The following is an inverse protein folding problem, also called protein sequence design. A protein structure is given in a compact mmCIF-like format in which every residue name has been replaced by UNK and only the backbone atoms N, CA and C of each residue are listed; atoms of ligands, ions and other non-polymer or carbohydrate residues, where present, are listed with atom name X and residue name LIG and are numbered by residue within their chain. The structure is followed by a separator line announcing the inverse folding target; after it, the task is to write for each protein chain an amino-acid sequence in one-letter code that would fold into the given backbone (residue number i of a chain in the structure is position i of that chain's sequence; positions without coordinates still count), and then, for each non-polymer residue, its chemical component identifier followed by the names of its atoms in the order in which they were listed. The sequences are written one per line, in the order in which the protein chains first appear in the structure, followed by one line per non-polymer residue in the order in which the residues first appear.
data_IF_369606645340
#
_entry.id   IF_369606645340
#
_cell.length_a   1.000
_cell.length_b   1.000
_cell.length_c   1.000
_cell.angle_alpha   90.00
_cell.angle_beta   90.00
_cell.angle_gamma   90.00
#
_symmetry.space_group_name_H-M   'P 1'
#
loop_
_entity.id
_entity.type
_entity.pdbx_description
1 polymer ?
#
# COMPACT_ATOMS: atom_id res chain seq x y z
N UNK A 1 25.72 -6.63 -19.20
CA UNK A 1 25.00 -5.61 -18.84
C UNK A 1 25.61 -6.04 -17.46
N UNK A 2 26.00 -4.74 -16.59
CA UNK A 2 26.53 -5.18 -15.17
C UNK A 2 25.03 -5.09 -14.48
N UNK A 3 24.71 -6.97 -13.86
CA UNK A 3 23.36 -6.73 -13.22
C UNK A 3 23.32 -6.84 -11.79
N UNK A 4 24.03 -6.22 -11.47
CA UNK A 4 24.71 -5.70 -10.22
C UNK A 4 24.41 -4.63 -9.66
N UNK A 5 23.43 -3.85 -9.29
CA UNK A 5 22.88 -2.53 -8.73
C UNK A 5 23.33 -2.91 -7.17
N UNK A 6 23.96 -1.70 -7.07
CA UNK A 6 24.55 -0.40 -5.27
C UNK A 6 22.95 0.09 -5.29
N UNK A 7 22.62 -0.10 -4.12
CA UNK A 7 21.08 0.76 -3.13
C UNK A 7 21.61 1.37 -2.10
N UNK A 8 20.87 2.60 -1.54
CA UNK A 8 20.59 2.61 -0.19
C UNK A 8 20.54 2.02 0.63
N UNK A 9 20.13 0.60 0.46
CA UNK A 9 19.52 -0.76 1.01
C UNK A 9 20.23 -2.19 1.47
N UNK A 10 21.48 -2.04 0.19
CA UNK A 10 21.91 -3.09 -0.11
C UNK A 10 22.62 -2.91 -1.75
N UNK A 11 23.03 -4.19 -2.33
CA UNK A 11 23.74 -4.64 -3.58
C UNK A 11 22.59 -5.89 -4.14
N UNK A 12 22.09 -5.55 -5.05
CA UNK A 12 21.22 -7.05 -5.34
C UNK A 12 21.65 -7.02 -7.13
N UNK A 13 21.64 -8.39 -7.27
CA UNK A 13 21.73 -9.16 -8.36
C UNK A 13 20.42 -9.40 -9.31
N UNK A 14 20.14 -8.78 -10.06
CA UNK A 14 18.65 -9.25 -11.24
C UNK A 14 19.14 -10.28 -11.72
N UNK A 15 17.80 -10.24 -12.26
CA UNK A 15 17.95 -11.49 -13.76
C UNK A 15 17.67 -10.84 -14.85
N UNK A 16 17.68 -11.45 -15.79
CA UNK A 16 17.46 -11.09 -17.44
C UNK A 16 16.23 -11.69 -17.64
N UNK A 17 14.61 -11.24 -17.70
CA UNK A 17 13.80 -11.50 -18.39
C UNK A 17 13.51 -11.32 -19.79
N UNK A 18 13.47 -12.19 -21.05
CA UNK A 18 13.03 -12.18 -22.36
C UNK A 18 14.07 -10.38 -22.62
N UNK A 19 13.06 -9.13 -22.56
CA UNK A 19 14.12 -7.73 -23.12
C UNK A 19 14.18 -6.66 -22.04
N UNK A 20 13.88 -7.58 -20.54
CA UNK A 20 14.18 -6.31 -19.75
C UNK A 20 14.79 -6.99 -18.54
N UNK A 21 15.56 -6.69 -17.74
CA UNK A 21 16.00 -7.10 -16.20
C UNK A 21 15.15 -6.37 -14.75
N UNK A 22 15.03 -7.69 -14.42
CA UNK A 22 14.06 -7.86 -13.42
C UNK A 22 15.09 -7.97 -11.78
N UNK A 23 14.29 -7.28 -10.85
CA UNK A 23 14.92 -7.15 -9.32
C UNK A 23 13.84 -7.54 -8.71
N UNK A 24 13.54 -8.78 -8.04
CA UNK A 24 12.20 -9.24 -7.43
C UNK A 24 12.71 -8.97 -5.60
N UNK A 25 12.07 -8.71 -5.39
CA UNK A 25 12.06 -8.88 -3.61
C UNK A 25 13.14 -8.24 -2.83
N UNK A 26 13.33 -6.57 -3.75
CA UNK A 26 14.08 -5.88 -2.79
C UNK A 26 14.01 -4.53 -1.77
N UNK A 27 14.40 -4.64 -0.42
CA UNK A 27 13.72 -4.33 0.70
C UNK A 27 13.91 -2.40 0.57
N UNK A 28 13.19 -2.10 0.73
CA UNK A 28 13.32 -0.47 0.80
C UNK A 28 12.62 -0.23 2.06
N UNK A 29 12.50 -0.69 3.15
CA UNK A 29 11.84 -0.40 4.30
C UNK A 29 12.15 -1.78 5.42
N UNK A 30 11.49 -1.28 6.67
CA UNK A 30 11.36 -2.26 7.66
C UNK A 30 10.09 -1.75 8.80
N UNK A 31 9.31 -2.56 9.09
CA UNK A 31 8.04 -1.95 9.46
C UNK A 31 8.07 -2.42 10.99
N UNK A 32 7.79 -2.31 12.28
CA UNK A 32 7.49 -2.92 13.30
C UNK A 32 5.98 -3.25 13.19
N UNK A 33 5.22 -4.29 14.12
CA UNK A 33 3.80 -3.99 14.14
C UNK A 33 3.34 -3.02 14.38
N UNK A 34 2.55 -2.91 14.08
CA UNK A 34 1.68 -1.46 14.00
C UNK A 34 2.29 0.34 14.25
N UNK A 35 3.49 0.20 13.58
CA UNK A 35 4.55 1.35 13.67
C UNK A 35 5.19 1.86 12.16
N UNK A 36 5.14 3.13 12.10
CA UNK A 36 5.34 3.62 10.45
C UNK A 36 6.55 2.83 10.12
N UNK A 37 6.78 2.66 9.32
CA UNK A 37 7.80 2.26 8.28
C UNK A 37 9.14 2.66 8.34
N UNK A 38 9.93 2.41 9.09
CA UNK A 38 11.55 3.17 8.81
C UNK A 38 12.28 2.70 8.16
N UNK A 39 13.74 4.03 8.14
CA UNK A 39 14.71 3.58 6.73
C UNK A 39 15.47 2.22 7.03
N UNK A 40 15.74 1.43 6.12
CA UNK A 40 16.44 0.14 5.95
C UNK A 40 18.19 1.11 6.81
N UNK A 41 18.61 0.93 7.39
CA UNK A 41 19.88 1.95 7.59
C UNK A 41 21.08 1.29 8.32
N UNK A 42 22.50 1.77 7.71
CA UNK A 42 23.41 0.44 8.00
C UNK A 42 23.81 0.69 10.00
N UNK A 43 23.42 1.76 10.09
CA UNK A 43 23.57 2.19 11.68
C UNK A 43 22.67 0.83 12.64
N UNK A 44 21.49 0.19 12.26
CA UNK A 44 20.53 -0.46 12.33
C UNK A 44 20.96 -1.73 12.29
N UNK A 45 21.28 -2.07 10.90
CA UNK A 45 21.94 -3.34 10.57
C UNK A 45 22.80 -4.09 10.63
N UNK A 46 23.91 -3.09 10.19
CA UNK A 46 25.33 -3.13 10.52
C UNK A 46 25.89 -3.13 8.92
N UNK A 47 26.97 -3.17 9.04
CA UNK A 47 28.41 -3.10 7.52
C UNK A 47 28.06 -4.49 7.14
N UNK A 48 27.91 -5.63 7.61
CA UNK A 48 27.81 -6.71 7.19
C UNK A 48 26.71 -6.76 6.10
N UNK A 49 25.44 -6.44 6.86
CA UNK A 49 24.37 -6.86 5.93
C UNK A 49 23.70 -6.32 5.20
N UNK A 50 24.84 -4.84 4.69
CA UNK A 50 24.46 -3.93 3.99
C UNK A 50 25.80 -3.88 2.54
N UNK A 51 26.69 -4.59 3.34
CA UNK A 51 27.87 -5.31 1.95
C UNK A 51 27.55 -6.38 1.00
N UNK A 52 26.56 -6.99 1.44
CA UNK A 52 26.00 -8.22 1.42
C UNK A 52 25.27 -8.03 -0.44
N UNK A 53 26.16 -9.09 -1.26
CA UNK A 53 25.01 -9.26 -2.65
C UNK A 53 24.10 -10.25 -2.53
N UNK A 54 22.83 -9.59 -2.67
CA UNK A 54 21.69 -10.36 -2.51
C UNK A 54 21.14 -10.48 -3.86
N UNK A 55 20.76 -12.45 -4.75
CA UNK A 55 20.04 -12.36 -5.83
C UNK A 55 18.45 -11.90 -5.60
N UNK A 56 18.21 -10.92 -6.43
CA UNK A 56 16.97 -10.40 -6.33
C UNK A 56 16.17 -10.95 -7.46
N UNK A 57 15.81 -12.74 -7.54
CA UNK A 57 15.75 -13.07 -8.79
C UNK A 57 14.36 -13.84 -8.21
N UNK A 58 13.69 -13.76 -6.63
CA UNK A 58 12.47 -14.62 -6.33
C UNK A 58 11.48 -13.53 -5.97
N UNK A 59 10.60 -13.34 -5.77
CA UNK A 59 9.46 -12.99 -4.64
C UNK A 59 9.79 -12.58 -3.39
N UNK A 60 10.11 -11.61 -2.81
CA UNK A 60 9.91 -10.97 -1.38
C UNK A 60 8.44 -11.42 -1.04
N UNK A 61 8.83 -11.42 0.65
CA UNK A 61 7.77 -11.80 1.47
C UNK A 61 6.70 -10.82 1.18
N UNK A 62 5.54 -11.41 0.89
CA UNK A 62 3.97 -10.93 0.58
C UNK A 62 3.02 -10.34 1.94
N UNK A 63 2.71 -9.45 1.65
CA UNK A 63 2.08 -8.72 3.17
C UNK A 63 0.87 -9.90 3.42
N UNK A 64 0.71 -9.83 4.78
CA UNK A 64 -0.39 -10.99 5.70
C UNK A 64 -1.45 -10.54 5.01
N UNK A 65 -2.06 -11.57 4.68
CA UNK A 65 -3.61 -11.31 3.63
C UNK A 65 -4.43 -12.71 3.92
N UNK A 66 -5.71 -13.01 3.60
CA UNK A 66 -6.44 -14.46 3.78
C UNK A 66 -5.48 -15.72 3.09
N UNK A 67 -5.03 -15.46 1.47
CA UNK A 67 -4.08 -16.11 1.06
C UNK A 67 -2.98 -17.21 2.16
N UNK A 68 -2.83 -16.07 2.86
CA UNK A 68 -1.13 -16.61 3.73
C UNK A 68 -1.73 -18.03 5.00
N UNK A 69 -3.84 -17.52 5.20
CA UNK A 69 -3.92 -18.51 5.84
C UNK A 69 -4.36 -20.40 5.12
N UNK A 70 -4.40 -19.91 3.99
CA UNK A 70 -4.69 -20.97 3.10
C UNK A 70 -3.61 -22.01 2.40
N UNK A 71 -1.93 -22.05 2.93
CA UNK A 71 -0.86 -22.60 2.90
C UNK A 71 -0.66 -23.18 1.69
N UNK A 72 -0.97 -22.54 0.78
CA UNK A 72 0.23 -23.36 -0.25
C UNK A 72 1.32 -22.33 -0.02
N UNK A 73 2.29 -23.26 0.18
CA UNK A 73 3.91 -22.73 0.58
C UNK A 73 4.76 -22.21 -0.53
N UNK A 74 4.20 -22.25 -2.01
CA UNK A 74 4.75 -21.34 -2.59
C UNK A 74 4.80 -19.82 -2.68
N UNK A 75 4.49 -19.11 -1.92
CA UNK A 75 4.60 -17.72 -1.77
C UNK A 75 4.77 -17.32 -0.21
N UNK A 76 6.01 -16.69 0.10
CA UNK A 76 5.79 -16.51 1.71
C UNK A 76 5.23 -15.43 1.82
N UNK A 77 4.18 -15.55 3.01
CA UNK A 77 3.33 -14.39 3.35
C UNK A 77 4.20 -14.04 5.07
N UNK A 78 4.25 -12.67 5.30
CA UNK A 78 4.13 -11.81 6.72
C UNK A 78 4.19 -10.70 6.69
N UNK A 79 4.79 -10.14 7.80
CA UNK A 79 5.01 -8.84 8.36
C UNK A 79 6.22 -7.76 7.85
N UNK A 80 7.35 -9.22 7.46
CA UNK A 80 8.28 -8.32 7.06
C UNK A 80 8.38 -8.52 5.59
N UNK A 81 7.37 -7.52 4.79
CA UNK A 81 6.91 -7.23 3.28
C UNK A 81 7.18 -5.97 2.98
N UNK A 82 7.81 -5.30 3.47
CA UNK A 82 8.39 -3.85 3.17
C UNK A 82 9.92 -4.01 2.00
N UNK A 83 9.36 -4.88 0.85
CA UNK A 83 9.84 -4.94 -0.31
C UNK A 83 9.43 -4.47 -1.85
N UNK A 84 9.77 -4.11 -2.69
CA UNK A 84 9.20 -4.19 -4.01
C UNK A 84 9.98 -5.13 -5.09
N UNK A 85 9.52 -4.81 -6.28
CA UNK A 85 9.93 -5.36 -7.59
C UNK A 85 10.12 -4.22 -8.33
N UNK A 86 11.40 -4.56 -9.20
CA UNK A 86 11.62 -3.89 -10.54
C UNK A 86 11.70 -4.37 -11.17
N UNK A 87 11.16 -3.57 -12.58
CA UNK A 87 11.03 -4.42 -13.97
C UNK A 87 11.75 -3.04 -14.81
N UNK A 88 12.92 -3.14 -15.54
CA UNK A 88 13.82 -2.10 -16.38
C UNK A 88 14.12 -2.63 -17.77
N UNK A 89 13.98 -1.64 -18.92
CA UNK A 89 14.40 -2.11 -20.17
C UNK A 89 15.71 -2.45 -20.25
N UNK A 90 16.12 -1.01 -19.71
CA UNK A 90 18.21 -1.29 -19.72
C UNK A 90 18.71 -0.46 -18.27
N UNK A 91 19.38 -1.33 -17.59
CA UNK A 91 19.92 -0.80 -16.03
C UNK A 91 21.07 0.62 -16.29
N UNK A 92 21.38 0.88 -17.70
CA UNK A 92 22.29 2.30 -18.02
C UNK A 92 21.32 3.12 -18.75
N UNK A 93 20.02 2.62 -18.95
CA UNK A 93 19.61 3.77 -19.36
C UNK A 93 18.53 5.29 -18.63
N UNK A 94 18.13 5.74 -19.22
CA UNK A 94 17.04 6.92 -18.47
C UNK A 94 15.44 6.83 -18.79
N UNK A 95 15.35 5.91 -18.27
CA UNK A 95 13.81 5.66 -18.58
C UNK A 95 12.50 6.58 -17.51
N UNK A 96 11.56 7.21 -17.88
CA UNK A 96 10.73 7.50 -17.09
C UNK A 96 10.15 6.45 -15.78
N UNK A 97 9.66 6.29 -14.91
CA UNK A 97 9.13 5.58 -13.73
C UNK A 97 8.17 5.31 -13.74
N UNK A 98 7.56 4.36 -13.12
CA UNK A 98 5.75 4.13 -12.96
C UNK A 98 6.30 3.01 -11.75
N UNK A 99 5.73 3.95 -10.57
CA UNK A 99 5.20 3.04 -9.32
C UNK A 99 3.79 2.54 -9.36
N UNK A 100 3.40 1.47 -9.29
CA UNK A 100 2.27 0.64 -9.31
C UNK A 100 1.98 0.78 -7.98
N UNK A 101 1.03 1.14 -6.95
CA UNK A 101 0.54 0.53 -6.08
C UNK A 101 -0.80 -0.42 -6.61
N UNK A 102 -0.84 -1.12 -6.24
CA UNK A 102 -1.92 -2.09 -6.34
C UNK A 102 -3.06 -1.79 -5.46
N UNK A 103 -4.29 -2.03 -5.68
CA UNK A 103 -5.70 -2.35 -5.31
C UNK A 103 -5.95 -3.28 -4.40
N UNK A 104 -7.08 -3.57 -4.20
CA UNK A 104 -7.06 -5.15 -3.58
C UNK A 104 -8.01 -4.92 -2.08
N UNK A 105 -8.81 -3.59 -1.67
CA UNK A 105 -9.46 -3.00 -0.69
C UNK A 105 -8.92 -2.58 0.59
N UNK A 106 -7.82 -2.62 0.40
CA UNK A 106 -6.39 -2.72 1.66
C UNK A 106 -6.61 -4.21 1.90
N UNK A 107 -7.13 -4.63 1.77
CA UNK A 107 -7.37 -6.29 2.34
C UNK A 107 -6.26 -7.24 1.91
N UNK A 108 -6.30 -7.49 0.39
CA UNK A 108 -5.26 -8.69 0.15
C UNK A 108 -4.58 -7.45 -1.31
N UNK A 109 -3.75 -8.20 -2.01
CA UNK A 109 -2.30 -7.81 -3.24
C UNK A 109 -1.13 -7.97 -2.82
N UNK A 110 -0.39 -7.86 -3.39
CA UNK A 110 1.04 -7.57 -3.75
C UNK A 110 1.66 -7.82 -4.78
N UNK A 111 2.82 -7.44 -4.80
CA UNK A 111 4.13 -7.24 -6.11
C UNK A 111 4.10 -8.32 -7.08
N UNK A 112 3.96 -9.45 -6.25
CA UNK A 112 3.84 -10.50 -7.60
C UNK A 112 2.69 -11.07 -8.57
N UNK A 113 1.60 -10.07 -8.02
CA UNK A 113 0.66 -10.05 -9.07
C UNK A 113 0.34 -8.86 -10.03
N UNK A 114 1.61 -7.91 -10.22
CA UNK A 114 1.46 -6.99 -10.78
C UNK A 114 -0.06 -6.23 -11.85
N UNK A 115 -0.49 -5.57 -11.20
CA UNK A 115 -1.90 -5.26 -11.66
C UNK A 115 -2.09 -4.89 -13.42
N UNK A 116 -0.87 -3.48 -13.42
CA UNK A 116 -0.62 -3.28 -14.61
C UNK A 116 0.72 -3.83 -15.28
N UNK A 117 1.25 -5.10 -15.38
CA UNK A 117 1.97 -5.78 -16.09
C UNK A 117 2.15 -5.80 -17.42
N UNK A 118 1.20 -4.67 -18.01
CA UNK A 118 1.32 -4.08 -19.57
C UNK A 118 2.75 -3.16 -19.42
N UNK A 119 2.94 -2.54 -18.15
CA UNK A 119 3.66 -2.01 -18.47
C UNK A 119 5.06 -2.38 -18.00
N UNK A 120 5.85 -3.41 -18.08
CA UNK A 120 7.06 -4.19 -18.36
C UNK A 120 7.03 -3.96 -19.75
N UNK A 121 6.36 -4.52 -20.86
CA UNK A 121 6.38 -4.38 -21.94
C UNK A 121 6.74 -2.52 -22.70
N UNK A 122 6.46 -1.82 -21.71
CA UNK A 122 6.61 -0.15 -22.03
C UNK A 122 8.39 0.08 -22.04
N UNK A 123 8.97 0.93 -22.36
CA UNK A 123 10.09 1.82 -21.99
C UNK A 123 9.61 2.69 -21.00
N UNK A 124 9.34 2.36 -20.01
CA UNK A 124 9.92 2.59 -18.34
C UNK A 124 10.11 1.89 -17.34
N UNK A 125 11.18 1.80 -16.45
CA UNK A 125 11.10 1.52 -14.68
C UNK A 125 9.83 1.23 -14.15
N UNK A 126 9.42 0.31 -14.22
CA UNK A 126 8.36 -0.20 -13.61
C UNK A 126 8.77 -1.10 -12.16
N UNK A 127 8.23 -0.24 -11.24
CA UNK A 127 8.51 -0.38 -9.80
C UNK A 127 6.97 -0.83 -8.99
N UNK A 128 6.57 -2.11 -8.30
CA UNK A 128 5.77 -2.56 -7.58
C UNK A 128 6.47 -2.99 -6.08
N UNK A 129 6.04 -1.79 -5.12
CA UNK A 129 6.29 -1.89 -3.65
C UNK A 129 4.93 -2.67 -2.90
N UNK A 130 5.36 -3.84 -2.21
CA UNK A 130 4.34 -3.92 -1.12
C UNK A 130 3.91 -3.13 -0.19
N UNK A 131 2.63 -3.39 0.41
CA UNK A 131 2.93 -2.12 1.94
C UNK A 131 1.70 -3.48 2.74
N UNK A 132 1.71 -2.53 4.02
CA UNK A 132 0.86 -3.86 4.97
C UNK A 132 -0.77 -3.30 4.99
N UNK A 133 -1.41 -4.45 4.56
CA UNK A 133 -2.60 -4.54 4.66
C UNK A 133 -3.23 -4.54 6.04
N UNK A 134 -4.98 -4.66 5.93
CA UNK A 134 -5.87 -5.29 6.96
C UNK A 134 -5.18 -3.89 8.32
N UNK A 135 -5.65 -5.17 9.72
CA UNK A 135 -5.62 -4.60 10.67
C UNK A 135 -3.55 -4.22 10.46
N UNK A 136 -2.89 -4.74 9.95
CA UNK A 136 -1.43 -4.67 9.96
C UNK A 136 -0.92 -2.84 9.52
N UNK A 137 -1.54 -2.73 8.42
CA UNK A 137 -1.22 -1.37 7.99
C UNK A 137 -2.32 -0.32 8.45
N UNK A 138 -3.55 -0.42 8.58
CA UNK A 138 -4.52 0.29 8.49
C UNK A 138 -5.42 0.27 10.02
N UNK A 139 -5.40 -0.48 10.40
CA UNK A 139 -5.98 -0.37 12.43
C UNK A 139 -5.65 0.65 13.26
N UNK A 140 -6.74 0.80 13.91
CA UNK A 140 -6.07 1.89 15.19
C UNK A 140 -5.91 1.13 16.07
N UNK A 141 -4.70 1.12 16.69
CA UNK A 141 -4.20 0.30 17.81
C UNK A 141 -4.14 1.16 19.08
N UNK A 142 -4.18 1.01 20.00
CA UNK A 142 -3.84 1.42 21.52
C UNK A 142 -2.21 1.75 21.09
N UNK A 143 -1.37 1.74 21.43
CA UNK A 143 -0.04 2.70 21.40
C UNK A 143 0.73 1.94 20.27
N UNK A 144 -0.08 2.30 18.95
CA UNK A 144 0.33 1.80 17.35
C UNK A 144 0.35 3.37 16.58
N UNK A 145 0.71 3.03 15.81
CA UNK A 145 0.31 4.61 14.97
C UNK A 145 -0.41 4.34 13.84
N UNK A 146 -0.87 5.43 13.55
CA UNK A 146 -1.98 5.69 12.58
C UNK A 146 -1.76 5.65 10.95
N UNK A 147 -2.36 5.23 9.70
CA UNK A 147 -1.64 5.29 8.42
C UNK A 147 -0.96 4.94 8.15
N UNK A 148 -0.18 3.57 8.84
CA UNK A 148 1.16 2.65 8.72
C UNK A 148 1.43 2.11 7.16
N UNK A 149 0.00 1.20 6.68
CA UNK A 149 0.11 1.14 5.29
C UNK A 149 0.37 2.20 4.18
N UNK A 150 -0.07 3.87 4.74
CA UNK A 150 -0.07 4.90 3.75
C UNK A 150 1.49 5.11 3.92
N UNK A 151 2.33 4.94 5.32
CA UNK A 151 3.67 5.53 5.50
C UNK A 151 4.81 4.45 4.80
N UNK A 152 4.33 3.24 4.45
CA UNK A 152 5.01 1.91 3.57
C UNK A 152 5.24 2.99 2.60
N UNK A 153 4.43 3.00 1.81
CA UNK A 153 3.86 3.83 0.63
C UNK A 153 4.82 4.56 0.16
N UNK A 154 4.83 5.82 1.23
CA UNK A 154 5.94 6.62 0.98
C UNK A 154 7.13 6.80 1.05
N UNK A 155 7.60 5.58 1.80
CA UNK A 155 8.64 5.18 1.97
C UNK A 155 9.31 4.67 0.79
N UNK A 156 9.04 3.70 0.34
CA UNK A 156 8.60 3.52 -1.36
C UNK A 156 9.13 4.07 -1.99
N UNK A 157 7.97 5.31 -2.08
CA UNK A 157 8.42 6.25 -2.95
C UNK A 157 10.08 6.98 -2.72
N UNK A 158 10.10 7.31 -1.36
CA UNK A 158 11.38 7.70 -1.33
C UNK A 158 12.49 6.85 -1.30
N UNK A 159 12.33 5.96 -1.36
CA UNK A 159 13.26 4.75 -1.67
C UNK A 159 13.62 4.79 -3.19
N UNK A 160 12.55 4.89 -4.11
CA UNK A 160 12.73 5.41 -5.62
C UNK A 160 13.52 6.02 -5.87
N UNK A 161 13.15 7.27 -5.42
CA UNK A 161 13.80 8.92 -5.63
C UNK A 161 15.12 8.62 -5.10
N UNK A 162 15.65 8.03 -4.38
CA UNK A 162 17.44 7.56 -3.73
C UNK A 162 17.89 6.87 -4.74
N UNK A 163 16.90 5.98 -5.37
CA UNK A 163 18.02 4.47 -5.97
C UNK A 163 17.63 4.09 -7.40
N UNK A 164 16.46 4.97 -8.09
CA UNK A 164 16.03 4.46 -9.12
C UNK A 164 17.11 4.80 -10.18
N UNK A 165 17.71 5.64 -10.30
CA UNK A 165 18.55 6.33 -10.96
C UNK A 165 19.80 4.58 -11.33
N UNK A 166 19.72 3.65 -10.54
CA UNK A 166 20.89 2.95 -10.78
C UNK A 166 20.62 1.85 -10.96
N UNK A 167 19.07 1.49 -11.70
CA UNK A 167 18.35 0.83 -12.03
C UNK A 167 17.75 1.96 -14.06
N UNK A 168 18.74 2.23 -14.15
CA UNK A 168 18.28 3.31 -15.53
C UNK A 168 16.90 4.24 -15.59
N UNK A 169 16.18 4.66 -14.41
CA UNK A 169 14.99 5.46 -14.03
C UNK A 169 15.57 7.43 -13.83
N UNK A 170 14.68 7.94 -14.50
CA UNK A 170 14.67 8.78 -14.37
C UNK A 170 13.95 9.85 -12.78
N UNK A 171 14.71 9.77 -12.03
CA UNK A 171 13.78 10.15 -10.95
C UNK A 171 13.21 11.66 -11.06
N UNK A 172 13.70 12.50 -12.33
CA UNK A 172 12.67 13.51 -12.61
C UNK A 172 11.54 13.54 -13.09
N UNK A 173 11.43 12.75 -14.11
CA UNK A 173 9.82 11.61 -14.48
C UNK A 173 9.26 10.62 -13.79
N UNK A 174 8.72 10.72 -12.51
CA UNK A 174 8.02 9.72 -11.87
C UNK A 174 6.28 10.23 -12.33
N UNK A 175 5.57 8.98 -12.19
CA UNK A 175 4.27 8.80 -12.38
C UNK A 175 3.96 7.55 -11.06
N UNK A 176 2.89 8.16 -10.13
CA UNK A 176 2.45 7.46 -9.47
C UNK A 176 1.17 6.56 -10.42
N UNK A 177 0.87 5.18 -10.19
CA UNK A 177 -0.34 4.46 -10.83
C UNK A 177 -0.82 3.63 -9.82
N UNK A 178 -2.19 3.80 -9.70
CA UNK A 178 -3.18 3.59 -8.77
C UNK A 178 -3.80 2.50 -9.77
N UNK A 179 -4.75 1.50 -8.74
CA UNK A 179 -5.75 0.34 -9.09
C UNK A 179 -6.59 0.77 -7.78
N UNK A 180 -7.64 0.78 -8.01
CA UNK A 180 -8.74 0.58 -6.72
C UNK A 180 -8.24 1.16 -5.38
N UNK A 181 -8.25 0.68 -4.44
CA UNK A 181 -7.48 0.94 -2.97
C UNK A 181 -6.12 1.22 -3.28
N UNK A 182 -5.17 0.98 -4.54
CA UNK A 182 -3.77 1.74 -5.05
C UNK A 182 -4.32 3.37 -5.43
N UNK A 183 -5.11 3.56 -6.09
CA UNK A 183 -5.54 4.82 -6.67
C UNK A 183 -6.10 5.96 -5.31
N UNK A 184 -7.25 4.84 -5.12
CA UNK A 184 -7.52 5.61 -2.95
C UNK A 184 -6.29 6.39 -2.34
N UNK A 185 -5.13 5.11 -2.24
CA UNK A 185 -4.00 5.54 -1.57
C UNK A 185 -3.13 6.68 -2.37
N UNK A 186 -2.88 7.07 -3.23
CA UNK A 186 -2.36 8.12 -4.23
C UNK A 186 -3.11 8.94 -4.00
N UNK A 187 -4.43 9.27 -4.37
CA UNK A 187 -5.15 10.47 -3.66
C UNK A 187 -5.13 10.85 -2.39
N UNK A 188 -5.01 10.22 -1.25
CA UNK A 188 -4.68 10.27 -0.28
C UNK A 188 -3.39 11.00 0.54
N UNK A 189 -2.33 10.24 -0.40
CA UNK A 189 -0.82 10.76 -0.37
C UNK A 189 -1.07 12.41 -0.78
N UNK A 190 -1.84 12.72 -2.38
CA UNK A 190 -1.70 13.96 -2.40
C UNK A 190 -2.76 14.86 -1.62
N UNK A 191 -3.28 14.46 -0.37
CA UNK A 191 -3.79 15.28 0.48
C UNK A 191 -2.94 15.52 1.67
N UNK A 192 -2.02 14.42 1.90
CA UNK A 192 -1.17 14.26 2.78
C UNK A 192 0.12 15.70 3.51
N UNK A 193 0.40 15.87 4.67
CA UNK A 193 1.31 16.62 5.19
C UNK A 193 2.84 16.43 4.24
N UNK A 194 2.85 15.22 3.48
CA UNK A 194 4.18 14.41 3.41
C UNK A 194 4.52 15.60 2.20
N UNK A 195 5.84 15.89 1.97
CA UNK A 195 6.81 16.92 1.01
C UNK A 195 6.81 15.83 -0.48
N UNK A 196 7.05 14.90 0.17
CA UNK A 196 7.80 13.49 -1.24
C UNK A 196 6.66 13.82 -2.07
N UNK A 197 5.19 14.09 -2.09
CA UNK A 197 4.91 14.19 -3.66
C UNK A 197 5.26 15.18 -4.05
N UNK A 198 5.95 16.24 -3.50
CA UNK A 198 5.86 17.40 -4.84
C UNK A 198 7.31 16.86 -5.14
N UNK A 199 7.63 16.07 -5.47
CA UNK A 199 8.85 15.35 -6.30
C UNK A 199 8.40 14.45 -7.48
N UNK A 200 7.43 14.20 -7.14
CA UNK A 200 6.36 13.38 -8.67
C UNK A 200 5.64 14.33 -9.22
N UNK A 201 5.48 13.96 -10.55
CA UNK A 201 5.46 14.57 -11.70
C UNK A 201 3.97 14.52 -12.67
N UNK A 202 3.47 13.04 -12.30
CA UNK A 202 2.38 12.41 -12.86
C UNK A 202 1.52 11.69 -12.07
N UNK A 203 0.55 11.23 -12.19
CA UNK A 203 -0.72 10.46 -11.72
C UNK A 203 -1.72 9.92 -12.18
N UNK A 204 -1.59 8.53 -12.42
CA UNK A 204 -2.96 7.81 -12.54
C UNK A 204 -3.55 7.45 -11.72
N UNK A 205 -4.66 7.80 -11.42
CA UNK A 205 -5.99 6.99 -10.91
C UNK A 205 -6.84 6.44 -11.55
N UNK A 206 -6.74 4.99 -11.22
CA UNK A 206 -8.22 4.10 -12.19
C UNK A 206 -9.00 3.95 -11.04
N UNK A 207 -10.31 3.74 -10.77
CA UNK A 207 -11.16 3.30 -9.92
C UNK A 207 -11.23 3.36 -8.91
N UNK A 208 -10.50 4.74 -8.32
CA UNK A 208 -10.55 5.52 -6.94
C UNK A 208 -10.15 6.87 -7.03
N UNK A 209 -9.91 7.19 -5.64
CA UNK A 209 -9.50 8.81 -5.44
C UNK A 209 -9.60 8.90 -3.69
N UNK A 210 -10.11 10.20 -3.22
CA UNK A 210 -10.02 10.59 -1.69
C UNK A 210 -11.29 10.33 -1.22
N UNK A 211 -12.43 9.26 -1.60
CA UNK A 211 -13.33 8.59 -0.97
C UNK A 211 -13.46 7.90 0.05
N UNK A 212 -11.80 7.62 0.46
CA UNK A 212 -11.81 6.51 1.55
C UNK A 212 -10.81 7.16 2.79
N UNK A 213 -10.62 8.35 2.48
CA UNK A 213 -9.95 9.69 3.90
C UNK A 213 -11.58 9.48 4.96
N UNK A 214 -11.32 8.36 5.87
CA UNK A 214 -12.46 8.53 6.97
C UNK A 214 -11.52 9.55 8.27
N UNK A 215 -12.83 9.51 9.16
CA UNK A 215 -12.54 9.74 10.42
C UNK A 215 -11.46 9.13 11.27
N UNK A 216 -11.40 9.62 12.03
CA UNK A 216 -10.80 8.71 13.39
C UNK A 216 -11.35 8.01 13.99
N UNK A 217 -12.94 8.39 14.24
CA UNK A 217 -13.74 7.64 15.30
C UNK A 217 -14.27 6.43 14.20
N UNK A 218 -14.54 6.28 13.17
CA UNK A 218 -15.18 5.28 12.28
C UNK A 218 -14.19 4.54 11.66
N UNK A 219 -12.49 4.24 12.30
CA UNK A 219 -11.70 3.93 11.86
C UNK A 219 -11.44 3.01 13.24
N UNK A 220 -10.88 3.95 14.29
CA UNK A 220 -11.46 3.11 15.45
C UNK A 220 -12.59 2.00 15.67
N UNK A 221 -13.32 2.55 15.81
CA UNK A 221 -14.69 1.49 15.72
C UNK A 221 -14.25 0.07 14.58
N UNK A 222 -13.86 0.14 13.55
CA UNK A 222 -13.47 -1.21 12.90
C UNK A 222 -12.74 -1.56 13.96
N UNK A 223 -11.61 -1.72 14.11
CA UNK A 223 -10.65 -2.09 15.42
C UNK A 223 -11.30 -2.49 16.46
N UNK A 224 -12.10 -1.93 16.96
CA UNK A 224 -13.00 -2.39 18.24
C UNK A 224 -13.51 -3.04 18.18
N UNK A 225 -14.28 -3.12 16.66
CA UNK A 225 -15.14 -3.96 16.15
C UNK A 225 -14.50 -5.55 16.22
N UNK A 226 -13.69 -6.19 15.42
CA UNK A 226 -12.87 -6.81 15.38
C UNK A 226 -12.16 -7.60 16.40
N UNK A 227 -11.73 -6.71 17.63
CA UNK A 227 -11.86 -7.06 19.19
C UNK A 227 -13.00 -7.77 19.58
N UNK A 228 -13.90 -6.97 19.59
CA UNK A 228 -15.32 -7.87 20.05
C UNK A 228 -15.42 -8.92 20.06
N UNK A 229 -16.19 -8.93 18.03
CA UNK A 229 -16.18 -10.33 17.09
C UNK A 229 -15.36 -11.67 18.14
N UNK A 230 -13.98 -11.02 18.39
CA UNK A 230 -13.02 -12.17 18.96
C UNK A 230 -12.95 -12.26 20.49
N UNK A 231 -13.86 -11.36 20.95
CA UNK A 231 -13.52 -11.42 22.96
C UNK A 231 -12.63 -10.85 22.95
N UNK A 232 -11.72 -10.15 22.67
CA UNK A 232 -10.34 -9.09 23.08
C UNK A 232 -10.68 -8.39 23.69
N UNK A 233 -10.49 -7.94 24.63
CA UNK A 233 -10.34 -6.71 25.88
C UNK A 233 -9.81 -5.49 25.36
N UNK A 234 -8.90 -5.50 24.82
CA UNK A 234 -8.33 -3.97 24.08
C UNK A 234 -7.74 -4.06 22.90
N UNK A 235 -7.63 -3.77 22.15
CA UNK A 235 -7.09 -3.39 20.72
C UNK A 235 -5.67 -3.15 21.09
N UNK A 236 -5.26 -2.66 22.16
CA UNK A 236 -3.70 -3.08 23.12
C UNK A 236 -3.33 -4.33 22.69
N UNK A 237 -4.00 -5.63 22.98
CA UNK A 237 -3.36 -6.89 23.05
C UNK A 237 -3.43 -7.43 21.57
N UNK A 238 -4.14 -6.77 20.70
CA UNK A 238 -3.49 -7.36 19.28
C UNK A 238 -1.74 -7.27 18.82
N UNK A 239 -1.10 -5.96 20.10
CA UNK A 239 -0.03 -6.55 20.13
C UNK A 239 0.88 -8.12 20.22
N UNK A 240 -0.03 -8.76 21.08
CA UNK A 240 0.43 -9.99 21.00
C UNK A 240 -0.11 -11.05 20.72
N UNK A 241 -0.70 -11.16 19.16
CA UNK A 241 -1.14 -12.21 18.48
C UNK A 241 0.20 -12.78 17.86
N UNK A 242 0.21 -13.78 17.25
CA UNK A 242 0.93 -13.72 16.05
C UNK A 242 0.43 -13.60 14.87
N UNK A 243 1.14 -13.00 13.77
CA UNK A 243 0.59 -12.89 12.34
C UNK A 243 -0.58 -13.42 11.83
N UNK A 244 -0.61 -14.77 11.97
CA UNK A 244 -1.97 -15.47 11.41
C UNK A 244 -2.95 -15.30 12.97
N UNK A 245 -2.48 -15.14 14.34
CA UNK A 245 -3.37 -15.12 15.16
C UNK A 245 -4.62 -13.76 14.53
N UNK A 246 -3.72 -12.85 13.97
CA UNK A 246 -4.19 -11.30 13.75
C UNK A 246 -5.02 -11.56 12.20
N UNK A 247 -4.22 -12.04 11.56
CA UNK A 247 -4.70 -12.68 10.19
C UNK A 247 -6.45 -12.88 10.43
N UNK A 248 -6.91 -14.22 11.31
CA UNK A 248 -7.87 -14.97 11.67
C UNK A 248 -8.79 -14.11 12.23
N UNK A 249 -8.75 -13.20 13.01
CA UNK A 249 -9.39 -12.57 13.77
C UNK A 249 -10.17 -11.14 12.79
N UNK A 250 -9.44 -11.10 11.99
CA UNK A 250 -9.44 -10.40 11.22
C UNK A 250 -10.68 -10.45 10.14
N UNK A 251 -10.26 -11.96 9.57
CA UNK A 251 -11.17 -12.62 8.84
C UNK A 251 -12.52 -13.33 9.13
N UNK A 252 -11.95 -13.92 10.27
CA UNK A 252 -13.92 -14.08 10.88
C UNK A 252 -14.77 -12.55 10.93
N UNK A 253 -13.80 -10.96 11.41
CA UNK A 253 -15.20 -10.46 11.51
C UNK A 253 -15.77 -9.89 10.35
N UNK A 254 -14.91 -10.03 9.45
CA UNK A 254 -14.85 -9.26 8.13
C UNK A 254 -15.99 -10.65 7.07
N UNK A 255 -15.51 -11.73 7.35
CA UNK A 255 -16.80 -12.78 7.25
C UNK A 255 -18.26 -12.77 8.10
N UNK A 256 -18.20 -11.88 8.16
CA UNK A 256 -19.39 -11.74 9.33
C UNK A 256 -20.42 -10.56 8.69
N UNK A 257 -19.47 -9.66 7.58
CA UNK A 257 -20.08 -8.44 7.47
C UNK A 257 -19.74 -8.18 5.97
N UNK A 258 -20.45 -8.06 4.85
CA UNK A 258 -19.90 -7.55 3.61
C UNK A 258 -19.53 -6.10 3.71
N UNK A 259 -18.72 -5.38 3.43
CA UNK A 259 -17.95 -3.72 3.26
C UNK A 259 -17.27 -3.78 2.38
N UNK A 260 -16.87 -2.97 1.89
CA UNK A 260 -15.49 -2.78 0.84
C UNK A 260 -14.75 -1.60 1.34
N UNK A 261 -15.20 -0.98 2.43
CA UNK A 261 -14.66 -0.05 3.16
C UNK A 261 -13.71 -0.45 4.55
N UNK A 262 -13.13 -1.54 4.87
CA UNK A 262 -13.44 -1.86 6.15
C UNK A 262 -11.97 -1.16 6.67
N UNK A 263 -10.91 -0.72 5.73
CA UNK A 263 -9.72 -0.08 5.87
C UNK A 263 -9.37 0.93 4.88
N UNK A 264 -8.49 1.98 5.60
CA UNK A 264 -8.19 2.73 4.31
C UNK A 264 -7.55 3.88 5.29
N UNK A 265 -6.99 5.03 4.64
CA UNK A 265 -6.77 6.17 4.93
C UNK A 265 -7.68 7.11 6.02
N UNK A 266 -6.73 7.75 7.29
CA UNK A 266 -7.09 7.42 7.72
C UNK A 266 -7.04 9.56 8.67
N UNK A 267 -8.32 10.21 8.53
CA UNK A 267 -7.40 11.82 9.52
C UNK A 267 -7.24 11.48 10.69
N UNK A 268 -5.25 11.73 11.17
CA UNK A 268 -4.85 11.21 11.83
C UNK A 268 -4.30 12.90 12.62
N UNK A 269 -4.49 14.01 12.02
CA UNK A 269 -3.73 15.15 12.31
C UNK A 269 -2.53 15.62 12.06
N UNK A 270 -1.46 14.15 11.94
CA UNK A 270 -0.18 14.28 11.35
C UNK A 270 0.26 13.88 10.13
N UNK A 271 -0.29 12.70 9.42
CA UNK A 271 -0.17 12.83 8.17
C UNK A 271 -1.14 13.49 6.95
N UNK A 272 -2.23 12.91 7.54
CA UNK A 272 -3.49 13.65 7.39
C UNK A 272 -4.48 14.67 8.07
N UNK A 273 -4.31 15.92 7.68
CA UNK A 273 -5.33 16.56 8.49
C UNK A 273 -6.46 16.43 8.01
N UNK A 274 -7.38 16.95 9.21
CA UNK A 274 -8.83 17.14 9.06
C UNK A 274 -8.94 18.73 7.67
N UNK A 275 -8.36 19.23 7.58
CA UNK A 275 -8.35 20.04 6.78
C UNK A 275 -7.69 19.39 5.04
N UNK A 276 -7.74 18.56 4.68
CA UNK A 276 -7.06 17.44 3.78
C UNK A 276 -7.31 18.25 2.11
N UNK A 277 -8.69 18.07 2.19
CA UNK A 277 -8.92 18.89 0.63
C UNK A 277 -8.14 20.14 0.52
N UNK A 278 -8.19 21.60 1.74
CA UNK A 278 -7.17 22.78 1.34
C UNK A 278 -5.99 22.01 1.26
N UNK A 279 -5.52 21.32 1.92
CA UNK A 279 -4.07 20.85 1.34
C UNK A 279 -3.56 19.97 0.23
N UNK A 280 -5.13 19.57 -0.70
CA UNK A 280 -4.82 18.95 -1.84
C UNK A 280 -5.12 19.84 -2.78
N UNK A 281 -5.45 21.27 -2.50
CA UNK A 281 -5.77 22.34 -3.41
C UNK A 281 -4.73 22.90 -3.48
N UNK A 282 -4.11 23.17 -2.46
CA UNK A 282 -2.70 23.51 -2.11
C UNK A 282 -1.44 23.43 -3.38
N UNK A 283 -1.08 21.60 -3.02
CA UNK A 283 -0.52 20.99 -3.51
C UNK A 283 -0.78 20.97 -5.07
N UNK A 284 -2.32 20.83 -5.60
CA UNK A 284 -2.69 21.03 -6.71
C UNK A 284 -1.82 21.80 -7.48
N UNK A 285 -1.94 23.11 -6.94
CA UNK A 285 -1.57 24.95 -7.34
C UNK A 285 -0.03 24.88 -7.46
N UNK A 286 0.68 23.95 -6.39
CA UNK A 286 1.74 23.94 -6.83
C UNK A 286 2.30 23.45 -7.59
N UNK A 287 1.98 21.89 -7.87
CA UNK A 287 2.69 20.65 -8.43
C UNK A 287 2.35 20.52 -9.72
N UNK A 288 0.94 20.84 -9.69
CA UNK A 288 0.50 20.64 -11.28
C UNK A 288 0.62 19.05 -11.99
N UNK A 289 0.39 18.58 -11.08
CA UNK A 289 0.36 16.97 -11.52
C UNK A 289 -0.34 16.69 -12.91
N UNK A 290 0.37 16.13 -13.38
CA UNK A 290 -0.50 15.59 -15.03
C UNK A 290 -1.35 14.35 -14.22
N UNK A 291 -2.48 14.32 -14.60
CA UNK A 291 -3.10 13.60 -13.95
C UNK A 291 -3.97 12.56 -15.40
N UNK A 292 -4.11 11.45 -15.23
CA UNK A 292 -5.42 10.82 -15.74
C UNK A 292 -6.02 10.14 -14.42
N UNK A 293 -7.27 10.38 -15.01
CA UNK A 293 -8.44 9.61 -13.68
C UNK A 293 -9.28 8.90 -14.81
N UNK A 294 -9.73 8.12 -13.91
CA UNK A 294 -10.92 6.57 -14.97
C UNK A 294 -11.35 5.97 -14.04
N UNK A 295 -12.80 5.93 -14.38
CA UNK A 295 -13.91 4.70 -13.73
C UNK A 295 -14.12 3.86 -14.62
N UNK A 296 -14.84 2.44 -14.41
CA UNK A 296 -15.45 1.32 -15.19
C UNK A 296 -16.64 2.39 -15.41
N UNK A 297 -17.76 2.15 -16.54
CA UNK A 297 -18.96 2.76 -16.50
C UNK A 297 -19.81 1.62 -15.89
N UNK A 298 -19.68 0.88 -15.31
CA UNK A 298 -20.55 0.07 -14.05
C UNK A 298 -19.12 -0.71 -12.92
N UNK A 299 -19.04 0.24 -12.30
CA UNK A 299 -17.82 0.47 -11.06
C UNK A 299 -19.27 -0.70 -9.82
N UNK A 300 -20.76 -0.54 -10.01
CA UNK A 300 -21.21 -0.67 -8.84
C UNK A 300 -21.72 -2.38 -9.00
N UNK A 301 -21.68 -2.65 -10.67
CA UNK A 301 -22.19 -4.17 -10.67
C UNK A 301 -21.03 -5.19 -9.80
N UNK A 302 -20.04 -4.83 -9.84
CA UNK A 302 -18.84 -5.74 -9.20
C UNK A 302 -19.39 -6.17 -7.87
N UNK A 303 -20.08 -4.69 -7.07
CA UNK A 303 -20.46 -4.97 -5.85
C UNK A 303 -21.98 -5.66 -5.54
N UNK A 304 -22.95 -5.47 -6.63
CA UNK A 304 -24.17 -6.48 -6.49
C UNK A 304 -23.74 -8.53 -6.48
N UNK A 305 -22.55 -8.85 -7.35
CA UNK A 305 -22.27 -10.06 -7.23
C UNK A 305 -21.53 -10.44 -5.43
N UNK A 306 -21.22 -9.01 -4.78
CA UNK A 306 -21.16 -9.39 -3.52
C UNK A 306 -21.89 -9.62 -2.12
N UNK A 307 -23.12 -9.91 -2.87
CA UNK A 307 -24.37 -10.09 -2.19
C UNK A 307 -24.83 -8.90 -1.21
N UNK A 308 -24.58 -7.88 -1.63
CA UNK A 308 -25.10 -6.69 -0.65
C UNK A 308 -26.36 -6.47 -0.51
N UNK A 309 -27.30 -7.32 -0.21
CA UNK A 309 -28.67 -7.41 -0.05
C UNK A 309 -29.43 -6.91 1.59
N UNK A 310 -28.22 -7.06 2.48
CA UNK A 310 -28.43 -6.56 3.58
C UNK A 310 -27.13 -6.04 4.77
N UNK A 311 -27.22 -4.86 4.82
CA UNK A 311 -26.26 -4.11 5.94
C UNK A 311 -26.96 -3.95 7.25
N UNK A 312 -26.49 -4.58 8.42
CA UNK A 312 -27.14 -4.60 9.54
C UNK A 312 -26.93 -2.81 10.22
N UNK A 313 -27.90 -2.23 10.45
CA UNK A 313 -27.99 -0.83 10.97
C UNK A 313 -26.95 -0.44 12.23
N UNK A 314 -26.73 -1.56 12.80
CA UNK A 314 -25.39 -1.35 13.88
C UNK A 314 -24.35 -1.30 13.32
N UNK A 315 -23.59 -1.94 12.26
CA UNK A 315 -22.76 -2.41 11.59
C UNK A 315 -22.14 -1.05 10.54
N UNK A 316 -23.38 -0.43 10.07
CA UNK A 316 -23.60 0.97 8.95
C UNK A 316 -22.80 1.86 9.65
N UNK A 317 -23.10 2.72 10.80
CA UNK A 317 -21.83 3.94 11.08
C UNK A 317 -20.66 3.22 11.45
N UNK A 318 -20.71 1.98 12.21
CA UNK A 318 -18.91 1.64 12.30
C UNK A 318 -17.90 1.73 10.84
N UNK A 319 -18.93 1.14 10.00
CA UNK A 319 -18.14 1.14 8.98
C UNK A 319 -17.72 2.26 8.04
N UNK A 320 -19.10 3.06 8.46
CA UNK A 320 -19.28 4.56 7.05
C UNK A 320 -19.59 5.99 8.01
N UNK A 321 -19.50 5.61 9.15
CA UNK A 321 -19.63 6.91 9.99
C UNK A 321 -20.67 7.73 9.71
N UNK A 322 -20.65 9.02 9.89
CA UNK A 322 -22.71 9.87 9.34
C UNK A 322 -22.65 9.46 8.16
N UNK A 323 -21.81 9.01 7.01
CA UNK A 323 -22.37 8.75 6.06
C UNK A 323 -22.90 7.45 5.66
N UNK A 324 -23.23 6.86 7.16
CA UNK A 324 -24.29 5.51 6.77
C UNK A 324 -25.74 5.65 6.47
N UNK A 325 -25.85 7.65 6.91
CA UNK A 325 -27.38 8.25 6.31
C UNK A 325 -27.91 8.30 5.29
N UNK A 326 -26.97 8.68 4.56
CA UNK A 326 -26.57 8.52 2.79
C UNK A 326 -27.34 6.94 1.95
N UNK A 327 -26.53 6.37 2.99
CA UNK A 327 -26.83 4.59 2.73
C UNK A 327 -28.17 4.34 2.55
N UNK A 328 -28.78 4.76 4.06
CA UNK A 328 -29.81 4.10 4.63
C UNK A 328 -30.96 4.57 3.60
N UNK A 329 -30.97 5.36 2.80
CA UNK A 329 -32.12 6.24 2.02
C UNK A 329 -32.22 5.42 1.11
N UNK A 330 -30.93 4.69 0.07
CA UNK A 330 -31.07 3.99 -0.75
C UNK A 330 -31.23 2.62 -0.93
N UNK A 331 -31.47 1.76 0.10
CA UNK A 331 -31.67 0.37 0.36
C UNK A 331 -33.55 0.50 0.58
#
# INVERSE_FOLDING_TARGET
MKKIMKTTTGTYHGVMDHNHVDFLGVPFGYGRRFKRAEEFSMAKFGPGEFNKLHYAVHNGVQPMQDEALNQNNKIPFGENCLNLDICTPDVDGKFPIVIEFYGGGFLHGGNYNKQMSWLDHQSVVHVVPNYRLGLFGWGIVEGGDSNVGLTDQLMAIQWVLDNASSFGGDVHNITLAGLSAGAKSIAALMSSNSTILDRVQKIMLFSGGVQTIRDWDTAKKVSERICQDNSIKSTKDLFNLTDDGLQLIQQRAIGQHIATNWFGPVIDNDLISADWSSKLIERLNRTHFKTIISAASNELESYHSMGMDHLENEVLFDLFGEMALSLKKSC
#
